data_IF_293975820872
#
_entry.id   IF_293975820872
#
_cell.length_a   1.000
_cell.length_b   1.000
_cell.length_c   1.000
_cell.angle_alpha   90.00
_cell.angle_beta   90.00
_cell.angle_gamma   90.00
#
_symmetry.space_group_name_H-M   'P 1'
#
loop_
_entity.id
_entity.type
_entity.pdbx_description
1 polymer ?
#
# COMPACT_ATOMS: atom_id res chain seq x y z
N UNK A 1 8.88 21.01 4.64
CA UNK A 1 7.38 21.22 5.33
C UNK A 1 7.35 22.74 4.91
N UNK A 2 7.69 23.95 5.42
CA UNK A 2 7.14 25.42 4.87
C UNK A 2 7.16 25.56 3.32
N UNK A 3 7.81 25.36 2.61
CA UNK A 3 7.96 25.32 1.12
C UNK A 3 6.55 24.45 0.07
N UNK A 4 6.32 23.11 0.86
CA UNK A 4 5.14 22.37 0.69
C UNK A 4 3.55 23.06 1.05
N UNK A 5 4.09 23.69 2.40
CA UNK A 5 2.99 24.16 3.03
C UNK A 5 2.36 25.49 2.23
N UNK A 6 3.08 25.91 1.59
CA UNK A 6 2.96 27.58 0.88
C UNK A 6 1.73 26.62 -0.17
N UNK A 7 2.94 26.00 -0.92
CA UNK A 7 2.02 25.40 -1.94
C UNK A 7 0.75 24.99 -2.18
N UNK A 8 0.85 24.31 -0.68
CA UNK A 8 -0.25 23.89 -0.77
C UNK A 8 -1.39 24.99 -0.22
N UNK A 9 -0.88 26.04 0.57
CA UNK A 9 -1.79 27.06 0.81
C UNK A 9 -2.33 27.57 -0.61
N UNK A 10 -1.85 27.77 -1.55
CA UNK A 10 -2.02 28.04 -2.55
C UNK A 10 -3.30 27.25 -3.40
N UNK A 11 -3.44 26.37 -3.32
CA UNK A 11 -4.94 25.40 -3.54
C UNK A 11 -4.90 24.40 -2.65
N UNK A 12 -6.29 24.60 -1.39
CA UNK A 12 -6.06 24.38 -0.19
C UNK A 12 -6.86 22.83 -0.90
N UNK A 13 -7.25 22.79 -1.96
CA UNK A 13 -8.01 21.38 -2.25
C UNK A 13 -7.89 20.55 -3.12
N UNK A 14 -6.58 21.29 -3.82
CA UNK A 14 -6.09 20.60 -5.21
C UNK A 14 -5.54 18.75 -4.51
N UNK A 15 -6.12 18.13 -5.21
CA UNK A 15 -5.77 16.77 -4.76
C UNK A 15 -4.21 15.79 -4.89
N UNK A 16 -3.40 16.49 -5.57
CA UNK A 16 -1.98 16.43 -5.86
C UNK A 16 -1.13 17.31 -4.53
N UNK A 17 -1.72 18.39 -4.44
CA UNK A 17 -1.27 19.61 -3.59
C UNK A 17 -1.31 18.68 -2.13
N UNK A 18 -2.78 18.22 -1.97
CA UNK A 18 -2.97 17.29 -0.48
C UNK A 18 -2.37 15.95 -0.76
N UNK A 19 -2.11 15.39 -1.35
CA UNK A 19 -1.49 14.53 -1.49
C UNK A 19 -0.26 14.37 -1.03
N UNK A 20 0.71 15.45 -1.84
CA UNK A 20 2.22 15.97 -1.54
C UNK A 20 2.16 16.25 -0.01
N UNK A 21 1.67 16.85 0.29
CA UNK A 21 1.64 17.63 2.16
C UNK A 21 1.49 16.49 2.73
N UNK A 22 0.24 15.32 2.74
CA UNK A 22 0.73 14.03 3.35
C UNK A 22 2.24 13.49 3.08
N UNK A 23 2.56 13.52 2.20
CA UNK A 23 4.04 12.24 1.76
C UNK A 23 4.81 13.15 2.76
N UNK A 24 5.04 14.69 2.55
CA UNK A 24 6.03 15.36 3.67
C UNK A 24 5.69 15.32 5.21
N UNK A 25 4.31 14.64 5.45
CA UNK A 25 4.18 14.60 6.77
C UNK A 25 4.48 13.28 6.82
N UNK A 26 4.20 12.21 6.33
CA UNK A 26 4.65 10.72 6.72
C UNK A 26 6.10 10.49 6.60
N UNK A 27 6.65 11.53 5.30
CA UNK A 27 8.19 11.10 5.83
C UNK A 27 8.90 11.90 7.15
N UNK A 28 7.93 13.15 7.37
CA UNK A 28 8.63 13.34 8.79
C UNK A 28 8.42 12.52 10.35
N UNK A 29 7.29 11.70 9.71
CA UNK A 29 6.66 10.80 11.23
C UNK A 29 5.79 11.50 12.22
N UNK A 30 4.98 12.23 10.91
CA UNK A 30 3.49 12.84 11.61
C UNK A 30 2.53 12.25 10.99
N UNK A 31 2.19 10.84 11.42
CA UNK A 31 1.53 9.94 10.51
C UNK A 31 -0.29 10.06 11.01
N UNK A 32 -0.34 10.79 12.10
CA UNK A 32 -2.09 11.32 12.30
C UNK A 32 -2.58 12.17 11.36
N UNK A 33 -1.19 13.09 10.74
CA UNK A 33 -1.38 14.29 10.05
C UNK A 33 -1.41 13.89 8.24
N UNK A 34 -0.42 13.19 8.04
CA UNK A 34 -0.43 12.50 6.99
C UNK A 34 -1.63 12.16 6.55
N UNK A 35 -2.15 10.85 7.40
CA UNK A 35 -3.52 9.94 7.16
C UNK A 35 -4.65 11.18 6.75
N UNK A 36 -5.03 12.18 7.76
CA UNK A 36 -6.05 13.30 6.85
C UNK A 36 -5.82 13.80 5.82
N UNK A 37 -4.71 13.64 5.47
CA UNK A 37 -4.31 15.14 3.97
C UNK A 37 -4.33 13.64 2.78
N UNK A 38 -3.93 12.54 3.08
CA UNK A 38 -4.25 11.83 2.48
C UNK A 38 -5.84 11.38 1.71
N UNK A 39 -6.36 10.86 2.99
CA UNK A 39 -7.74 10.81 2.67
C UNK A 39 -8.71 11.99 2.09
N UNK A 40 -8.09 13.42 1.97
CA UNK A 40 -9.06 14.85 2.00
C UNK A 40 -8.41 14.03 0.20
N UNK A 41 -6.92 13.73 0.04
CA UNK A 41 -7.07 13.96 -1.63
C UNK A 41 -7.79 12.66 -2.05
N UNK A 42 -7.93 11.69 -1.41
CA UNK A 42 -8.53 10.69 -2.16
C UNK A 42 -9.89 11.12 -2.39
N UNK A 43 -10.62 11.38 -1.52
CA UNK A 43 -12.25 12.23 -1.70
C UNK A 43 -12.24 13.48 -2.28
N UNK A 44 -11.00 13.78 -2.40
CA UNK A 44 -10.96 15.40 -4.02
C UNK A 44 -11.21 14.77 -5.15
N UNK A 45 -10.82 13.46 -5.30
CA UNK A 45 -10.94 12.97 -6.63
C UNK A 45 -9.41 12.73 -7.16
N UNK A 46 -8.45 12.91 -6.76
CA UNK A 46 -6.85 12.36 -7.27
C UNK A 46 -6.94 11.43 -8.15
N UNK A 47 -6.35 11.95 -9.34
CA UNK A 47 -6.69 11.02 -10.46
C UNK A 47 -5.12 9.96 -10.34
N UNK A 48 -5.31 9.01 -11.34
CA UNK A 48 -4.24 8.29 -11.69
C UNK A 48 -3.23 8.75 -12.75
N UNK A 49 -1.87 8.44 -12.02
CA UNK A 49 -1.28 7.95 -11.33
C UNK A 49 -1.02 7.70 -9.63
N UNK A 50 -1.36 8.62 -9.27
CA UNK A 50 -1.52 9.41 -8.16
C UNK A 50 -2.09 8.90 -7.35
N UNK A 51 -3.31 8.37 -7.51
CA UNK A 51 -4.16 7.83 -6.69
C UNK A 51 -4.15 6.35 -6.13
N UNK A 52 -3.26 5.42 -7.08
CA UNK A 52 -2.73 4.34 -6.41
C UNK A 52 -1.74 4.33 -5.40
N UNK A 53 -0.54 4.85 -5.47
CA UNK A 53 0.57 5.70 -5.51
C UNK A 53 -0.25 6.36 -3.70
N UNK A 54 -0.94 6.80 -3.51
CA UNK A 54 -1.83 7.52 -2.20
C UNK A 54 -2.03 6.47 -1.38
N UNK A 55 -2.94 5.70 -1.93
CA UNK A 55 -3.50 4.41 -1.35
C UNK A 55 -2.59 3.30 -0.58
N UNK A 56 -1.72 3.21 -1.15
CA UNK A 56 -0.48 2.22 -0.75
C UNK A 56 0.29 3.15 0.70
N UNK A 57 0.54 4.44 0.00
CA UNK A 57 1.40 5.18 1.17
C UNK A 57 0.02 5.52 2.71
N UNK A 58 -1.41 6.08 2.22
CA UNK A 58 -2.20 5.77 3.21
C UNK A 58 -2.55 4.44 4.03
N UNK A 59 -2.25 3.44 2.97
CA UNK A 59 -2.14 1.95 4.22
C UNK A 59 -0.83 1.64 4.97
N UNK A 60 0.28 2.27 4.56
CA UNK A 60 1.40 2.10 5.38
C UNK A 60 1.33 3.32 6.33
N UNK A 61 0.72 4.37 6.62
CA UNK A 61 0.55 5.10 7.58
C UNK A 61 -0.68 4.60 8.68
N UNK A 62 -1.45 4.02 8.39
CA UNK A 62 -2.20 3.16 8.76
C UNK A 62 -1.86 2.33 9.66
N UNK A 63 -1.01 1.37 8.84
CA UNK A 63 -0.28 0.31 9.63
C UNK A 63 -0.01 1.01 11.15
N UNK A 64 1.45 1.99 10.51
CA UNK A 64 2.36 2.52 11.67
C UNK A 64 1.21 3.43 12.40
N UNK A 65 -0.01 3.67 12.27
CA UNK A 65 -0.86 4.10 13.38
C UNK A 65 -1.48 2.88 14.18
N UNK A 66 -1.00 1.69 14.38
CA UNK A 66 -1.59 0.64 14.80
C UNK A 66 -3.00 -0.02 14.35
N UNK A 67 -3.15 0.56 13.52
CA UNK A 67 -4.45 -0.26 12.42
C UNK A 67 -4.17 -1.15 11.71
N UNK A 68 -3.66 -2.39 11.43
CA UNK A 68 -3.03 -3.37 10.63
C UNK A 68 -4.60 -3.74 9.75
N UNK A 69 -5.40 -4.18 10.03
CA UNK A 69 -6.82 -4.97 9.57
C UNK A 69 -7.19 -3.76 8.33
N UNK A 70 -6.97 -2.17 8.88
CA UNK A 70 -7.42 -1.73 8.07
C UNK A 70 -6.45 -1.13 6.41
N UNK A 71 -5.03 -1.19 6.93
CA UNK A 71 -4.25 -1.23 5.92
C UNK A 71 -4.90 -2.61 4.90
N UNK A 72 -4.89 -3.85 5.22
CA UNK A 72 -4.82 -4.40 4.34
C UNK A 72 -6.67 -4.12 3.41
N UNK A 73 -7.15 -4.05 4.57
CA UNK A 73 -8.72 -3.33 3.87
C UNK A 73 -8.98 -2.55 2.70
N UNK A 74 -8.01 -1.75 2.97
CA UNK A 74 -7.50 -0.84 2.00
C UNK A 74 -6.77 -1.48 0.79
N UNK A 75 -5.77 -2.30 0.65
CA UNK A 75 -5.14 -2.57 -0.37
C UNK A 75 -6.17 -3.27 -0.81
N UNK A 76 -6.58 -4.37 -0.21
CA UNK A 76 -7.24 -5.16 -0.49
C UNK A 76 -8.41 -4.42 -1.81
N UNK A 77 -9.06 -3.57 -1.23
CA UNK A 77 -10.14 -2.71 -1.84
C UNK A 77 -9.62 -2.22 -3.34
N UNK A 78 -8.21 -1.81 -3.13
CA UNK A 78 -7.90 -0.90 -4.75
C UNK A 78 -6.94 -2.08 -5.40
N UNK A 79 -6.29 -3.00 -4.81
CA UNK A 79 -5.33 -3.58 -5.71
C UNK A 79 -6.49 -4.95 -5.80
N UNK A 80 -7.33 -5.78 -4.88
CA UNK A 80 -7.26 -7.17 -5.07
C UNK A 80 -7.78 -7.84 -6.25
N UNK A 81 -8.62 -6.62 -7.15
CA UNK A 81 -8.85 -7.67 -8.54
C UNK A 81 -8.16 -6.68 -9.92
N UNK A 82 -7.15 -6.11 -9.41
CA UNK A 82 -5.89 -6.05 -10.49
C UNK A 82 -4.62 -5.66 -10.65
N UNK A 83 -4.65 -7.36 -10.64
CA UNK A 83 -3.25 -7.84 -10.30
C UNK A 83 -2.21 -7.48 -11.25
N UNK A 84 -2.49 -7.23 -12.50
CA UNK A 84 -1.70 -6.67 -13.51
C UNK A 84 -1.06 -5.48 -13.50
N UNK A 85 -2.03 -4.06 -12.16
CA UNK A 85 -1.43 -3.09 -11.65
C UNK A 85 -0.33 -2.95 -11.73
N UNK A 86 0.52 -1.61 -12.25
CA UNK A 86 2.10 -1.81 -12.33
C UNK A 86 2.71 -1.90 -10.92
N UNK A 87 1.56 -1.23 -9.84
CA UNK A 87 1.56 -1.20 -8.86
C UNK A 87 1.25 -2.26 -7.75
N UNK A 88 0.89 -3.44 -8.05
CA UNK A 88 0.03 -4.25 -7.79
C UNK A 88 1.18 -5.20 -6.78
N UNK A 89 2.55 -5.61 -7.51
CA UNK A 89 3.43 -6.59 -6.61
C UNK A 89 3.75 -5.37 -5.22
N UNK A 90 4.08 -4.09 -5.53
CA UNK A 90 4.51 -2.91 -4.10
C UNK A 90 3.29 -3.04 -3.34
N UNK A 91 2.08 -2.82 -3.44
CA UNK A 91 0.66 -3.21 -2.79
C UNK A 91 0.94 -4.44 -2.11
N UNK A 92 1.36 -5.31 -2.72
CA UNK A 92 1.57 -7.01 -2.06
C UNK A 92 2.38 -6.88 -0.84
N UNK A 93 3.21 -5.96 -1.09
CA UNK A 93 4.68 -6.33 -0.17
C UNK A 93 4.43 -5.14 1.23
N UNK A 94 3.46 -4.43 0.47
CA UNK A 94 3.05 -3.18 2.27
C UNK A 94 1.41 -4.25 2.59
N UNK A 95 1.09 -4.84 2.06
CA UNK A 95 -0.04 -5.55 2.42
C UNK A 95 0.76 -7.39 2.99
N UNK A 96 1.79 -7.29 2.99
CA UNK A 96 2.64 -8.22 3.84
C UNK A 96 3.16 -8.01 4.79
N UNK A 97 3.74 -6.65 5.04
CA UNK A 97 3.54 -5.71 6.11
C UNK A 97 2.59 -5.71 7.70
N UNK A 98 1.53 -5.53 6.88
CA UNK A 98 0.49 -5.04 7.59
C UNK A 98 -0.10 -6.43 8.44
N UNK A 99 -0.22 -7.72 7.07
CA UNK A 99 -0.19 -8.90 7.65
C UNK A 99 0.62 -9.41 8.45
N UNK A 100 2.11 -8.94 8.70
CA UNK A 100 2.74 -9.35 9.64
C UNK A 100 2.51 -8.30 11.06
N UNK A 101 1.79 -6.94 10.85
CA UNK A 101 1.81 -6.31 11.98
C UNK A 101 0.37 -6.87 12.87
N UNK A 102 -0.37 -7.53 11.93
CA UNK A 102 -1.79 -8.36 12.33
C UNK A 102 -1.39 -9.63 13.22
N UNK A 103 0.03 -9.94 13.05
CA UNK A 103 0.28 -11.56 13.46
C UNK A 103 -0.23 -12.45 12.21
N UNK A 104 -0.03 -11.99 11.39
CA UNK A 104 -0.44 -13.07 10.28
C UNK A 104 1.10 -13.38 8.97
N UNK A 105 1.62 -13.43 9.94
CA UNK A 105 3.15 -13.46 9.35
C UNK A 105 3.14 -14.98 7.87
N UNK A 106 2.60 -16.01 8.63
CA UNK A 106 2.95 -17.13 7.52
C UNK A 106 1.70 -16.42 6.02
N UNK A 107 0.86 -16.00 6.25
CA UNK A 107 0.33 -15.43 5.00
C UNK A 107 0.65 -14.39 4.66
N UNK A 108 1.62 -13.72 5.04
CA UNK A 108 2.54 -12.42 4.61
C UNK A 108 3.93 -13.15 3.90
N UNK A 109 4.29 -14.28 4.44
CA UNK A 109 5.33 -14.87 3.71
C UNK A 109 4.71 -15.57 2.37
N UNK A 110 3.83 -16.30 2.38
CA UNK A 110 3.37 -17.04 1.51
C UNK A 110 3.03 -16.07 0.10
N UNK A 111 2.18 -14.77 0.48
CA UNK A 111 2.02 -13.75 -0.47
C UNK A 111 3.11 -13.75 -0.79
N UNK A 112 4.33 -13.03 -0.15
CA UNK A 112 5.26 -12.37 -0.82
C UNK A 112 6.31 -13.58 -1.53
N UNK A 113 6.35 -14.83 -1.30
CA UNK A 113 7.14 -15.77 -2.28
C UNK A 113 5.76 -15.99 -3.80
N UNK A 114 4.42 -15.84 -3.85
CA UNK A 114 3.38 -15.79 -4.88
C UNK A 114 4.13 -14.72 -5.58
N UNK A 115 4.50 -13.38 -5.36
CA UNK A 115 4.29 -12.01 -5.57
C UNK A 115 5.96 -12.16 -6.23
N UNK A 116 6.52 -12.71 -6.02
CA UNK A 116 8.36 -12.82 -5.75
C UNK A 116 8.66 -14.00 -7.28
N UNK A 117 7.84 -14.84 -7.10
CA UNK A 117 7.88 -16.20 -8.30
C UNK A 117 7.99 -15.78 -9.70
N UNK A 118 6.91 -14.77 -10.00
CA UNK A 118 7.44 -14.42 -11.61
C UNK A 118 8.99 -13.88 -12.10
N UNK A 119 9.30 -12.62 -11.17
CA UNK A 119 10.66 -12.61 -11.41
C UNK A 119 11.93 -13.25 -11.41
N UNK A 120 11.55 -14.46 -11.16
CA UNK A 120 12.71 -14.93 -10.20
C UNK A 120 13.11 -15.50 -11.80
N UNK A 121 14.39 -15.75 -12.11
CA UNK A 121 15.16 -16.42 -13.34
C UNK A 121 15.07 -17.70 -13.59
N UNK A 122 14.90 -18.86 -11.79
CA UNK A 122 14.39 -19.95 -12.13
C UNK A 122 13.73 -20.05 -10.89
N UNK A 123 13.34 -21.47 -10.77
CA UNK A 123 12.18 -22.09 -9.67
C UNK A 123 11.34 -21.51 -9.27
N UNK A 124 10.78 -20.87 -10.53
CA UNK A 124 9.45 -20.04 -10.38
C UNK A 124 8.49 -20.75 -10.07
N UNK A 125 7.83 -22.05 -10.35
CA UNK A 125 7.21 -23.05 -10.19
C UNK A 125 7.03 -23.48 -8.98
N UNK A 126 8.41 -23.84 -8.28
CA UNK A 126 8.33 -23.50 -7.01
C UNK A 126 7.88 -23.36 -5.90
N UNK A 127 8.96 -21.98 -6.18
CA UNK A 127 8.86 -20.94 -5.18
C UNK A 127 7.11 -21.12 -5.19
N UNK A 128 6.52 -20.60 -6.26
CA UNK A 128 4.79 -20.07 -6.37
C UNK A 128 4.35 -21.47 -5.69
N UNK A 129 4.54 -22.71 -5.51
CA UNK A 129 3.99 -23.94 -5.15
C UNK A 129 4.10 -23.68 -3.60
N UNK A 130 5.45 -23.53 -2.61
CA UNK A 130 5.09 -23.41 -1.56
C UNK A 130 4.87 -21.96 -1.22
N UNK A 131 4.30 -21.03 -1.73
CA UNK A 131 3.74 -20.04 -1.40
C UNK A 131 1.93 -20.35 -0.96
N UNK A 132 1.91 -21.65 -2.05
CA UNK A 132 0.39 -22.03 -2.18
C UNK A 132 -0.13 -22.87 -0.71
N UNK A 133 1.24 -23.38 -0.48
CA UNK A 133 1.06 -24.59 0.15
C UNK A 133 1.14 -23.85 2.22
N UNK A 134 1.74 -22.80 2.02
CA UNK A 134 1.54 -22.36 3.20
C UNK A 134 0.06 -21.70 3.69
N UNK A 135 -0.62 -22.00 2.66
CA UNK A 135 -1.86 -21.33 3.07
C UNK A 135 -2.87 -22.10 3.10
N UNK A 136 -2.54 -23.36 2.14
CA UNK A 136 -3.46 -24.74 2.02
C UNK A 136 -3.97 -24.04 0.50
N UNK A 137 -3.66 -23.99 -0.03
CA UNK A 137 -4.61 -23.31 -1.61
C UNK A 137 -3.54 -24.74 -2.28
N UNK A 138 -4.65 -25.25 -3.34
CA UNK A 138 -3.95 -26.50 -3.90
C UNK A 138 -3.36 -25.97 -5.39
N UNK A 139 -2.73 -26.72 -5.95
CA UNK A 139 -2.13 -26.85 -7.32
C UNK A 139 -2.79 -26.58 -7.93
N UNK A 140 -2.54 -25.84 -9.21
CA UNK A 140 -3.16 -25.25 -10.45
C UNK A 140 -2.28 -26.29 -11.49
#
# INVERSE_FOLDING_TARGET
MRRIDALAAERPDDPEALAEAGGARDSAGLESWAEQLYVRALDAGLAEPYRSQVTIQLASTIRNLGRPEESIALLDAHFGDQPEHELAAAASAFRALALTSAGRQVEAVAELLITLAPTLPRYRRSVRAYGRDLVGLPEE
#
